data_IF_182630735928
#
_entry.id   IF_182630735928
#
_cell.length_a   1.000
_cell.length_b   1.000
_cell.length_c   1.000
_cell.angle_alpha   90.00
_cell.angle_beta   90.00
_cell.angle_gamma   90.00
#
_symmetry.space_group_name_H-M   'P 1'
#
loop_
_entity.id
_entity.type
_entity.pdbx_description
1 polymer ?
#
# COMPACT_ATOMS: atom_id res chain seq x y z
N UNK A 1 -1.39 -18.59 -13.90
CA UNK A 1 0.22 -17.61 -13.74
C UNK A 1 -0.52 -16.31 -13.34
N UNK A 2 0.47 -15.31 -12.61
CA UNK A 2 0.43 -14.32 -12.33
C UNK A 2 0.36 -13.46 -13.22
N UNK A 3 -0.57 -12.50 -13.29
CA UNK A 3 -0.56 -11.46 -14.78
C UNK A 3 0.61 -10.56 -14.82
N UNK A 4 0.99 -9.68 -15.89
CA UNK A 4 2.24 -8.91 -15.96
C UNK A 4 1.93 -7.86 -14.94
N UNK A 5 1.18 -7.18 -14.90
CA UNK A 5 0.82 -5.82 -13.72
C UNK A 5 1.17 -6.49 -12.42
N UNK A 6 0.42 -7.71 -12.16
CA UNK A 6 0.46 -8.19 -10.67
C UNK A 6 2.27 -8.76 -10.83
N UNK A 7 3.01 -8.92 -11.28
CA UNK A 7 4.24 -9.33 -11.53
C UNK A 7 4.89 -8.01 -11.08
N UNK A 8 4.73 -7.32 -12.18
CA UNK A 8 5.10 -5.95 -11.78
C UNK A 8 5.07 -5.28 -10.22
N UNK A 9 4.02 -5.26 -9.58
CA UNK A 9 3.95 -4.52 -8.20
C UNK A 9 4.76 -6.02 -7.27
N UNK A 10 4.28 -6.85 -7.78
CA UNK A 10 5.78 -8.18 -6.85
C UNK A 10 7.00 -7.94 -6.97
N UNK A 11 7.66 -6.87 -7.85
CA UNK A 11 8.94 -7.13 -8.30
C UNK A 11 8.84 -5.71 -7.51
N UNK A 12 8.38 -4.47 -7.54
CA UNK A 12 8.72 -3.41 -6.99
C UNK A 12 8.68 -3.33 -5.29
N UNK A 13 7.85 -4.15 -5.01
CA UNK A 13 7.74 -4.14 -3.35
C UNK A 13 8.63 -5.37 -2.66
N UNK A 14 9.23 -6.24 -3.90
CA UNK A 14 10.14 -6.71 -3.82
C UNK A 14 11.51 -6.55 -2.94
N UNK A 15 11.57 -5.18 -4.19
CA UNK A 15 12.88 -4.16 -4.30
C UNK A 15 13.26 -3.14 -3.38
N UNK A 16 11.46 -2.89 -2.80
CA UNK A 16 11.66 -2.35 -1.68
C UNK A 16 11.80 -2.49 -0.05
N UNK A 17 11.22 -3.88 -0.07
CA UNK A 17 11.63 -4.55 1.42
C UNK A 17 13.30 -4.37 0.80
N UNK A 18 13.71 -4.62 0.07
CA UNK A 18 15.72 -4.85 -0.31
C UNK A 18 16.17 -3.36 0.29
N UNK A 19 15.89 -3.11 -0.13
CA UNK A 19 16.25 -1.23 -0.09
C UNK A 19 15.95 -0.67 1.06
N UNK A 20 14.87 -1.04 2.52
CA UNK A 20 14.88 0.09 2.92
C UNK A 20 15.58 -1.25 4.51
N UNK A 21 15.88 -0.01 5.09
CA UNK A 21 16.72 -0.29 6.31
C UNK A 21 16.44 -1.60 7.13
N UNK A 22 17.04 -2.86 7.37
CA UNK A 22 16.67 -4.13 7.56
C UNK A 22 16.23 -3.81 9.41
N UNK A 23 16.48 -2.90 10.27
CA UNK A 23 16.20 -2.25 11.35
C UNK A 23 14.85 -1.37 11.73
N UNK A 24 14.12 -0.73 10.01
CA UNK A 24 13.43 0.17 10.11
C UNK A 24 11.96 -0.08 10.62
N UNK A 25 11.64 0.25 11.39
CA UNK A 25 9.71 0.13 11.86
C UNK A 25 8.85 0.34 10.65
N UNK A 26 8.64 -0.77 9.80
CA UNK A 26 7.58 -0.74 8.95
C UNK A 26 6.07 -0.84 9.22
N UNK A 27 5.47 0.56 9.08
CA UNK A 27 4.13 0.75 8.93
C UNK A 27 3.23 -0.59 8.53
N UNK A 28 2.28 -0.83 9.01
CA UNK A 28 1.15 -1.41 8.61
C UNK A 28 -0.49 -1.56 8.89
N UNK A 29 -0.92 -0.98 7.92
CA UNK A 29 -0.61 -0.65 6.19
C UNK A 29 0.58 0.43 6.05
N UNK A 30 1.73 0.66 5.27
CA UNK A 30 2.03 1.40 4.71
C UNK A 30 1.79 2.37 3.56
N UNK A 31 1.25 3.17 3.49
CA UNK A 31 0.46 3.89 2.37
C UNK A 31 1.61 4.73 1.33
N UNK A 32 2.27 4.04 0.40
CA UNK A 32 3.19 4.87 -0.17
C UNK A 32 2.57 6.50 -0.79
N UNK A 33 1.57 6.61 -1.16
CA UNK A 33 0.95 7.65 -1.58
C UNK A 33 0.86 8.84 -0.52
N UNK A 34 1.43 8.79 1.05
CA UNK A 34 2.07 9.90 1.40
C UNK A 34 3.22 10.15 1.89
N UNK A 35 3.71 9.33 0.89
CA UNK A 35 5.03 10.00 0.74
C UNK A 35 5.77 11.35 0.45
N UNK A 36 6.46 12.36 1.44
CA UNK A 36 6.01 13.42 0.53
C UNK A 36 5.07 14.27 1.04
N UNK A 37 4.31 13.88 1.03
CA UNK A 37 2.50 14.76 1.00
C UNK A 37 2.74 15.81 2.62
N UNK A 38 1.75 16.62 2.23
CA UNK A 38 2.11 17.65 3.25
C UNK A 38 0.47 18.59 3.54
N UNK A 39 -0.32 17.34 2.81
CA UNK A 39 -1.81 18.68 3.00
C UNK A 39 -2.07 18.03 4.55
N UNK A 40 -2.99 18.83 4.86
CA UNK A 40 -3.80 18.59 6.23
C UNK A 40 -4.63 17.13 6.04
N UNK A 41 -4.45 16.57 7.72
CA UNK A 41 -5.01 15.40 7.89
C UNK A 41 -5.92 15.11 9.31
N UNK A 42 -5.31 15.71 10.07
CA UNK A 42 -5.90 15.73 11.78
C UNK A 42 -6.91 16.22 11.97
N UNK A 43 -6.85 17.81 11.75
CA UNK A 43 -7.96 19.12 12.39
C UNK A 43 -9.13 18.99 11.35
N UNK A 44 -8.44 18.73 10.09
CA UNK A 44 -8.90 19.16 8.62
C UNK A 44 -8.88 17.97 7.70
N UNK A 45 -9.48 17.74 7.02
CA UNK A 45 -9.29 17.06 5.60
C UNK A 45 -9.05 18.02 4.34
N UNK A 46 -8.56 17.58 3.71
CA UNK A 46 -8.49 17.96 1.84
C UNK A 46 -10.09 18.65 1.84
N UNK A 47 -11.03 17.63 1.57
CA UNK A 47 -12.67 18.28 1.14
C UNK A 47 -12.73 19.30 2.26
N UNK A 48 -12.87 19.62 3.21
CA UNK A 48 -13.19 20.34 4.06
C UNK A 48 -12.19 22.28 3.81
N UNK A 49 -11.02 21.73 3.84
CA UNK A 49 -10.24 22.66 3.39
C UNK A 49 -10.71 23.45 2.24
N UNK A 50 -10.69 22.86 1.06
CA UNK A 50 -10.99 23.61 -0.47
C UNK A 50 -10.05 23.79 -1.18
N UNK A 51 -10.27 23.37 -2.47
CA UNK A 51 -8.83 23.50 -3.28
C UNK A 51 -8.17 24.85 -3.35
N UNK A 52 -8.71 25.99 -2.81
CA UNK A 52 -7.87 27.10 -3.05
C UNK A 52 -6.71 26.55 -2.07
N UNK A 53 -7.30 26.38 -0.65
CA UNK A 53 -6.40 26.15 0.34
C UNK A 53 -5.66 25.17 0.42
N UNK A 54 -6.13 24.07 -0.20
CA UNK A 54 -4.79 22.98 -0.92
C UNK A 54 -3.54 23.18 -1.67
N UNK A 55 -3.88 24.13 -2.75
CA UNK A 55 -2.51 24.90 -3.57
C UNK A 55 -1.37 25.12 -2.56
N UNK A 56 -1.48 25.74 -1.51
CA UNK A 56 -0.69 25.91 -0.77
C UNK A 56 0.31 24.32 0.05
N UNK A 57 -0.37 23.23 -0.36
CA UNK A 57 0.30 22.17 0.38
C UNK A 57 0.75 20.58 -0.91
N UNK A 58 1.39 20.05 -0.68
CA UNK A 58 2.27 18.59 -1.79
C UNK A 58 1.13 17.79 -1.16
N UNK A 59 0.51 17.11 -2.73
CA UNK A 59 -0.30 15.91 -2.62
C UNK A 59 0.31 14.57 -2.51
N UNK A 60 0.14 14.04 -3.17
CA UNK A 60 0.37 12.42 -3.67
C UNK A 60 1.93 12.53 -4.17
N UNK A 61 2.65 11.29 -3.16
CA UNK A 61 4.58 11.39 -4.03
C UNK A 61 5.04 12.96 -3.53
N UNK A 62 4.43 13.70 -2.90
CA UNK A 62 5.03 15.24 -2.68
C UNK A 62 4.99 15.81 -3.77
N UNK A 63 3.80 15.53 -5.00
CA UNK A 63 3.44 16.44 -5.47
C UNK A 63 2.71 18.21 -5.34
N UNK A 64 3.28 19.38 -5.94
CA UNK A 64 3.32 20.23 -5.34
C UNK A 64 1.83 20.69 -6.38
N UNK A 65 0.83 21.10 -5.11
CA UNK A 65 -0.46 21.26 -5.75
C UNK A 65 -0.91 22.62 -6.41
N UNK A 66 0.14 23.79 -6.22
CA UNK A 66 0.70 25.05 -6.82
C UNK A 66 -0.02 24.99 -8.21
N UNK A 67 0.64 23.36 -8.80
CA UNK A 67 0.74 23.92 -10.24
C UNK A 67 -0.40 23.52 -11.00
N UNK A 68 -1.75 22.82 -10.48
CA UNK A 68 -2.64 22.32 -10.36
C UNK A 68 -4.23 22.87 -10.78
N UNK A 69 -4.87 22.86 -11.67
CA UNK A 69 -5.93 23.26 -11.64
C UNK A 69 -6.99 22.96 -10.68
N UNK A 70 -8.30 23.72 -10.56
CA UNK A 70 -9.32 23.43 -9.29
C UNK A 70 -9.54 22.07 -9.33
N UNK A 71 -10.05 21.60 -10.61
CA UNK A 71 -10.29 20.04 -10.96
C UNK A 71 -9.09 19.17 -11.08
N UNK A 72 -8.08 19.28 -11.04
CA UNK A 72 -7.17 18.59 -10.71
C UNK A 72 -6.20 18.19 -9.33
N UNK A 73 -6.75 19.43 -8.78
CA UNK A 73 -6.10 19.24 -7.39
C UNK A 73 -6.66 18.30 -6.72
N UNK A 74 -7.93 17.69 -6.51
CA UNK A 74 -8.14 16.36 -5.66
C UNK A 74 -7.75 15.27 -6.66
N UNK A 75 -7.54 14.89 -7.52
CA UNK A 75 -6.82 13.87 -8.10
C UNK A 75 -5.13 13.59 -7.83
N UNK A 76 -4.79 14.75 -7.37
CA UNK A 76 -3.47 14.37 -7.06
C UNK A 76 -3.11 14.33 -5.16
N UNK A 77 -4.50 14.26 -4.75
CA UNK A 77 -4.42 13.36 -3.50
C UNK A 77 -5.16 12.24 -3.38
N UNK A 78 -4.53 11.50 -2.61
CA UNK A 78 -4.90 10.08 -2.57
C UNK A 78 -6.28 9.56 -2.61
N UNK A 79 -7.13 8.83 -3.35
CA UNK A 79 -8.13 8.60 -3.24
C UNK A 79 -9.17 8.24 -1.63
N UNK A 80 -8.44 7.56 -0.74
CA UNK A 80 -8.87 7.55 0.63
C UNK A 80 -9.11 9.14 1.38
N UNK A 81 -8.31 9.95 1.11
CA UNK A 81 -8.09 11.35 1.37
C UNK A 81 -9.03 12.07 0.96
N UNK A 82 -9.88 11.94 -0.41
CA UNK A 82 -11.06 12.52 -0.90
C UNK A 82 -12.34 12.87 -0.37
N UNK A 83 -12.26 11.88 0.52
CA UNK A 83 -13.91 11.35 1.41
C UNK A 83 -14.50 13.29 2.00
N UNK A 84 -15.79 13.48 1.69
CA UNK A 84 -16.58 14.45 2.06
C UNK A 84 -16.32 14.50 2.99
N UNK A 85 -15.85 14.26 3.98
CA UNK A 85 -15.88 14.45 5.24
C UNK A 85 -14.98 15.78 6.23
N UNK A 86 -15.53 15.97 7.75
CA UNK A 86 -14.45 16.93 8.26
C UNK A 86 -13.31 17.15 8.59
N UNK A 87 -13.59 15.82 9.20
CA UNK A 87 -12.35 15.05 10.32
C UNK A 87 -12.30 13.73 9.65
N UNK A 88 -10.95 13.03 9.78
CA UNK A 88 -10.57 11.82 9.42
C UNK A 88 -11.07 10.95 10.55
N UNK A 89 -11.56 9.66 10.75
CA UNK A 89 -11.29 8.71 12.37
C UNK A 89 -10.03 8.54 12.29
N UNK A 90 -9.81 8.51 14.02
CA UNK A 90 -8.44 8.50 14.27
C UNK A 90 -7.73 7.13 13.99
N UNK A 91 -8.18 6.06 13.42
CA UNK A 91 -7.60 5.22 12.81
C UNK A 91 -6.36 5.60 11.19
N UNK A 92 -7.19 6.64 10.25
CA UNK A 92 -6.70 6.99 9.07
C UNK A 92 -5.49 7.75 9.51
N UNK A 93 -6.20 9.04 10.62
CA UNK A 93 -4.90 9.74 10.52
C UNK A 93 -3.87 8.99 11.27
N UNK A 94 -3.55 8.01 11.80
CA UNK A 94 -2.64 7.40 12.27
C UNK A 94 -1.69 6.50 11.39
N UNK A 95 -2.71 5.97 10.72
CA UNK A 95 -2.42 5.38 9.00
C UNK A 95 -1.03 6.65 8.15
N UNK A 96 -1.55 7.50 7.66
CA UNK A 96 -1.32 8.62 7.29
C UNK A 96 -0.04 9.18 7.93
N UNK A 97 -0.24 9.60 9.07
CA UNK A 97 0.55 9.76 9.96
C UNK A 97 2.06 9.01 10.55
N UNK A 98 2.02 7.88 10.49
CA UNK A 98 3.03 6.49 10.17
C UNK A 98 3.35 6.54 8.90
N UNK A 99 2.83 6.68 7.90
CA UNK A 99 3.41 6.42 6.63
C UNK A 99 4.27 7.73 6.51
N UNK A 100 3.76 9.06 6.85
CA UNK A 100 4.54 10.04 6.22
C UNK A 100 5.83 10.41 7.41
N UNK A 101 5.69 9.49 8.66
CA UNK A 101 6.84 9.38 9.28
C UNK A 101 8.04 8.59 9.17
N UNK A 102 7.30 7.15 8.73
CA UNK A 102 8.55 6.30 7.87
C UNK A 102 9.27 6.65 7.00
N UNK A 103 8.68 7.36 5.96
CA UNK A 103 9.47 8.25 4.50
C UNK A 103 10.44 9.53 5.03
N UNK A 104 9.97 9.86 6.22
CA UNK A 104 10.83 11.14 6.74
C UNK A 104 11.99 10.16 7.41
N UNK A 105 11.74 9.58 7.63
CA UNK A 105 13.02 8.80 8.45
C UNK A 105 14.05 8.17 7.50
N UNK A 106 13.20 7.59 6.24
CA UNK A 106 14.14 6.81 5.33
C UNK A 106 13.97 7.18 3.79
N UNK A 107 13.76 8.50 3.78
CA UNK A 107 13.94 9.38 2.75
C UNK A 107 15.02 9.02 1.92
N UNK A 108 16.13 8.39 1.79
CA UNK A 108 17.28 7.89 1.08
C UNK A 108 17.01 6.93 0.60
N UNK A 109 16.71 5.91 0.99
CA UNK A 109 16.22 4.77 0.57
C UNK A 109 15.29 4.32 -0.36
N UNK A 110 13.86 5.01 0.57
CA UNK A 110 12.86 5.34 -0.40
C UNK A 110 13.22 6.45 -1.44
N UNK A 111 13.83 7.10 -1.77
CA UNK A 111 13.61 8.02 -3.14
C UNK A 111 14.11 7.28 -4.05
N UNK A 112 15.39 6.04 -4.02
CA UNK A 112 16.02 5.17 -5.15
C UNK A 112 14.47 4.43 -5.49
N UNK A 113 13.89 3.77 -4.86
CA UNK A 113 12.79 3.33 -5.78
C UNK A 113 10.92 3.71 -6.23
N UNK A 114 10.99 5.50 -5.00
CA UNK A 114 9.97 6.16 -5.09
C UNK A 114 8.87 5.90 -7.05
N UNK A 115 9.84 6.13 -7.42
CA UNK A 115 9.31 6.15 -9.26
C UNK A 115 9.00 4.55 -9.23
N UNK A 116 9.40 3.70 -8.89
CA UNK A 116 8.92 2.48 -9.19
C UNK A 116 7.68 2.32 -8.66
N UNK A 117 7.03 2.77 -7.68
CA UNK A 117 6.09 2.80 -7.13
C UNK A 117 5.04 3.70 -7.48
N UNK A 118 5.32 5.04 -8.13
CA UNK A 118 4.59 6.03 -8.35
C UNK A 118 4.09 5.33 -9.72
N UNK A 119 4.96 4.63 -10.72
CA UNK A 119 4.40 3.96 -11.84
C UNK A 119 3.43 2.69 -12.03
N UNK A 120 3.18 2.24 -10.41
CA UNK A 120 1.77 1.76 -10.18
C UNK A 120 0.33 2.07 -10.81
N UNK A 121 0.15 1.56 -12.09
CA UNK A 121 -1.54 2.22 -11.92
C UNK A 121 -2.59 2.41 -10.92
N UNK A 122 -2.48 1.21 -10.71
CA UNK A 122 -3.39 1.48 -9.33
C UNK A 122 -2.63 1.77 -8.27
N UNK A 123 -3.95 2.82 -7.33
CA UNK A 123 -3.72 3.10 -5.77
C UNK A 123 -3.77 1.93 -4.84
N UNK A 124 -4.00 0.69 -5.29
CA UNK A 124 -4.32 -0.19 -4.25
C UNK A 124 -3.51 -0.73 -4.02
N UNK A 125 -2.33 -0.97 -5.20
CA UNK A 125 -0.91 -1.36 -5.27
C UNK A 125 0.44 -0.60 -4.54
N UNK A 126 0.01 0.99 -4.75
CA UNK A 126 0.91 1.39 -3.85
C UNK A 126 0.56 1.75 -2.57
N UNK A 127 -0.02 0.33 -2.02
CA UNK A 127 -0.31 0.19 -0.07
C UNK A 127 0.61 -1.09 -0.15
N UNK A 128 1.31 -1.05 0.86
CA UNK A 128 1.84 -2.47 1.47
C UNK A 128 1.02 -3.30 3.21
N UNK A 129 1.11 -4.11 3.65
CA UNK A 129 0.16 -4.74 4.10
C UNK A 129 1.42 -5.32 4.65
N UNK A 130 2.38 -5.08 5.61
CA UNK A 130 3.48 -6.23 6.12
C UNK A 130 2.90 -7.48 7.39
N UNK A 131 2.03 -8.38 7.24
CA UNK A 131 2.07 -9.01 8.11
C UNK A 131 3.06 -10.11 8.74
N UNK A 132 4.02 -9.69 8.63
CA UNK A 132 5.06 -10.57 8.66
C UNK A 132 6.00 -10.11 10.17
N UNK A 133 5.57 -9.24 11.09
CA UNK A 133 6.34 -9.02 12.18
C UNK A 133 7.36 -9.30 12.91
N UNK A 134 8.81 -9.06 13.24
CA UNK A 134 9.75 -9.72 13.49
C UNK A 134 10.41 -11.04 12.77
N UNK A 135 9.87 -10.85 11.06
CA UNK A 135 10.53 -11.30 10.35
C UNK A 135 11.49 -10.33 9.66
N UNK A 136 12.80 -11.07 8.65
CA UNK A 136 13.60 -10.37 7.88
C UNK A 136 12.38 -9.42 6.08
N UNK A 137 12.91 -8.07 5.81
CA UNK A 137 11.63 -7.63 5.19
C UNK A 137 12.65 -8.50 3.32
N UNK A 138 11.94 -9.51 3.07
CA UNK A 138 11.90 -10.49 2.00
C UNK A 138 11.02 -10.99 1.85
N UNK A 139 10.54 -11.52 0.31
CA UNK A 139 9.57 -12.50 0.27
C UNK A 139 9.53 -13.57 0.01
N UNK A 140 10.85 -14.51 0.74
CA UNK A 140 11.12 -16.05 0.16
C UNK A 140 10.16 -16.40 1.72
N UNK A 141 9.86 -17.42 1.29
CA UNK A 141 8.32 -17.77 1.10
C UNK A 141 7.67 -17.48 2.39
N UNK A 142 6.94 -16.42 1.67
CA UNK A 142 5.48 -15.29 2.18
C UNK A 142 4.68 -15.25 1.16
N UNK A 143 3.52 -15.37 1.89
CA UNK A 143 2.14 -15.77 0.95
C UNK A 143 1.68 -13.89 0.27
N UNK A 144 1.72 -14.12 -0.48
CA UNK A 144 1.12 -12.41 -1.42
C UNK A 144 -0.52 -12.38 -1.44
N UNK A 145 -1.28 -11.79 -1.11
CA UNK A 145 -2.30 -11.42 -1.46
C UNK A 145 -2.45 -10.15 -1.91
N UNK A 146 -3.06 -9.84 -3.32
CA UNK A 146 -3.43 -8.56 -4.06
C UNK A 146 -4.89 -8.20 -3.72
N UNK A 147 -4.70 -6.89 -3.21
CA UNK A 147 -6.62 -6.94 -2.65
C UNK A 147 -6.79 -5.01 -2.95
N UNK A 148 -7.99 -4.73 -2.74
CA UNK A 148 -8.03 -3.54 -3.34
C UNK A 148 -7.79 -2.75 -1.97
N UNK A 149 -7.45 -2.82 -0.77
CA UNK A 149 -7.01 -2.22 0.17
C UNK A 149 -5.15 -2.18 0.18
N UNK A 150 -4.83 -3.02 -0.69
CA UNK A 150 -3.89 -3.16 -0.39
C UNK A 150 -2.74 -4.21 -0.98
N UNK A 151 -1.34 -4.83 -1.63
CA UNK A 151 -0.46 -5.53 -1.41
C UNK A 151 -0.36 -6.06 0.46
N UNK A 152 -0.98 -7.36 0.40
CA UNK A 152 -1.14 -8.10 2.02
C UNK A 152 0.14 -9.16 1.77
N UNK A 153 0.90 -9.05 2.75
CA UNK A 153 2.30 -10.23 2.91
C UNK A 153 1.59 -11.04 3.84
N UNK A 154 2.08 -12.12 3.87
CA UNK A 154 1.99 -12.57 5.43
C UNK A 154 3.04 -13.85 5.66
N UNK A 155 3.33 -14.51 6.60
CA UNK A 155 4.02 -15.64 6.81
C UNK A 155 3.61 -17.06 6.02
N UNK A 156 4.70 -17.79 5.70
CA UNK A 156 4.51 -18.86 5.53
C UNK A 156 3.55 -19.60 6.39
N UNK A 157 2.42 -20.73 6.30
CA UNK A 157 1.93 -21.11 7.55
C UNK A 157 0.86 -20.76 7.79
N UNK A 158 0.49 -18.76 7.44
CA UNK A 158 -0.81 -18.17 7.66
C UNK A 158 -1.44 -17.66 6.68
N UNK A 159 -2.47 -18.45 6.13
CA UNK A 159 -3.15 -18.30 5.05
C UNK A 159 -4.19 -17.07 5.33
N UNK A 160 -4.53 -15.79 4.37
CA UNK A 160 -5.79 -15.36 4.75
C UNK A 160 -6.95 -15.94 4.69
N UNK A 161 -7.99 -15.72 5.27
CA UNK A 161 -9.44 -16.23 4.86
C UNK A 161 -9.97 -16.67 3.54
N UNK A 162 -10.00 -17.99 2.86
CA UNK A 162 -10.41 -17.73 1.62
C UNK A 162 -12.00 -17.21 1.56
N UNK A 163 -12.24 -15.63 0.74
CA UNK A 163 -13.27 -15.73 0.10
C UNK A 163 -13.93 -16.21 -0.72
N UNK A 164 -15.22 -17.06 -1.06
CA UNK A 164 -15.36 -17.86 -2.26
C UNK A 164 -15.71 -17.17 -3.56
N UNK A 165 -16.40 -15.85 -3.13
CA UNK A 165 -16.83 -14.43 -3.81
C UNK A 165 -15.66 -13.40 -4.88
N UNK A 166 -14.50 -14.04 -4.53
CA UNK A 166 -13.52 -13.05 -4.85
C UNK A 166 -12.27 -13.80 -5.38
N UNK A 167 -12.10 -14.03 -6.70
CA UNK A 167 -11.12 -14.85 -6.90
C UNK A 167 -9.70 -13.87 -6.89
N UNK A 168 -9.73 -12.64 -6.91
CA UNK A 168 -9.15 -11.58 -7.14
C UNK A 168 -8.06 -11.75 -6.04
N UNK A 169 -8.15 -11.77 -4.65
CA UNK A 169 -7.73 -11.91 -3.32
C UNK A 169 -7.13 -13.44 -3.21
N UNK A 170 -7.20 -14.26 -4.28
CA UNK A 170 -6.41 -15.90 -3.82
C UNK A 170 -5.11 -15.34 -3.92
N UNK A 171 -4.76 -16.26 -2.73
CA UNK A 171 -2.87 -16.07 -2.62
C UNK A 171 -2.33 -16.62 -3.16
N UNK A 172 -1.13 -15.81 -3.55
CA UNK A 172 -0.15 -16.24 -4.60
C UNK A 172 1.17 -16.47 -3.54
N UNK A 173 1.84 -17.68 -4.37
CA UNK A 173 3.39 -18.57 -3.86
C UNK A 173 4.21 -17.96 -3.95
N UNK A 174 5.34 -17.16 -4.10
CA UNK A 174 6.29 -16.21 -5.23
C UNK A 174 6.93 -17.00 -5.34
N UNK A 175 7.57 -18.09 -4.17
CA UNK A 175 8.52 -19.47 -4.75
C UNK A 175 8.48 -20.70 -5.30
N UNK A 176 6.98 -20.57 -5.66
CA UNK A 176 6.32 -21.44 -6.48
C UNK A 176 5.76 -21.01 -7.51
N UNK A 177 6.21 -19.63 -8.00
CA UNK A 177 5.45 -18.89 -8.99
C UNK A 177 4.09 -18.95 -9.65
N UNK A 178 2.99 -19.49 -8.26
CA UNK A 178 1.71 -19.84 -8.44
C UNK A 178 0.55 -19.40 -7.34
N UNK A 179 -0.62 -18.90 -7.85
CA UNK A 179 -1.95 -19.36 -7.20
C UNK A 179 -1.94 -20.49 -6.12
N UNK A 180 -2.53 -20.54 -4.85
CA UNK A 180 -2.71 -21.44 -4.79
C UNK A 180 -3.86 -22.77 -5.29
N UNK A 181 -3.61 -23.75 -5.12
CA UNK A 181 -3.88 -24.54 -5.84
C UNK A 181 -5.73 -24.89 -5.62
N UNK A 182 -6.60 -25.62 -6.38
CA UNK A 182 -8.20 -25.51 -5.68
C UNK A 182 -7.58 -26.47 -4.74
N UNK A 183 -7.50 -27.68 -4.56
CA UNK A 183 -7.10 -28.98 -3.67
C UNK A 183 -6.36 -28.38 -2.61
N UNK A 184 -5.93 -27.59 -2.18
CA UNK A 184 -4.98 -26.81 -1.37
C UNK A 184 -5.99 -25.83 -0.39
N UNK A 185 -6.78 -25.36 -1.32
CA UNK A 185 -7.86 -24.50 -0.99
C UNK A 185 -8.72 -25.08 -0.33
N UNK A 186 -9.32 -26.51 -0.46
CA UNK A 186 -10.04 -27.36 0.35
C UNK A 186 -9.67 -27.82 1.60
N UNK A 187 -8.31 -28.28 1.20
CA UNK A 187 -7.36 -28.83 2.39
C UNK A 187 -7.59 -27.58 3.54
N UNK A 188 -7.00 -26.34 3.19
CA UNK A 188 -7.54 -25.27 4.19
C UNK A 188 -8.86 -25.00 4.73
N UNK A 189 -9.56 -25.54 4.22
CA UNK A 189 -11.42 -25.10 5.02
C UNK A 189 -11.99 -26.16 5.29
N UNK A 190 -10.86 -27.49 5.36
CA UNK A 190 -10.54 -28.55 6.12
C UNK A 190 -11.85 -29.97 5.45
N UNK A 191 -11.89 -29.40 4.26
CA UNK A 191 -12.56 -30.56 3.52
C UNK A 191 -11.08 -31.44 3.02
N UNK A 192 -11.11 -32.63 3.36
CA UNK A 192 -10.32 -33.80 3.26
C UNK A 192 -11.20 -34.55 1.73
N UNK A 193 -10.11 -34.97 1.12
CA UNK A 193 -10.78 -35.88 0.15
C UNK A 193 -10.96 -37.44 0.58
#
# INVERSE_FOLDING_TARGET
>A
KITPLKNEVLNTWKYFLKKIPKDCYLPNPLWAMEFGATYPFKETTPHALGTRKLKKFKGKFGINLRKFTKNQIFSNVPAYARLKVKKFPNWKVNMIMNSRKFYKNNKTSVDKILESIINLKQESYQKLEWNCRGEKYNLIKKIVTFRGSGVRIKRNGQIPTLISTCMAQTPYLPWKKRYIAFEECLKIQGFDK
#
